data_IF_203690096131
#
_entry.id   IF_203690096131
#
_cell.length_a   1.000
_cell.length_b   1.000
_cell.length_c   1.000
_cell.angle_alpha   90.00
_cell.angle_beta   90.00
_cell.angle_gamma   90.00
#
_symmetry.space_group_name_H-M   'P 1'
#
loop_
_entity.id
_entity.type
_entity.pdbx_description
1 polymer ?
#
# COMPACT_ATOMS: atom_id res chain seq x y z
N UNK A 1 3.70 -36.37 -17.90
CA UNK A 1 3.71 -34.91 -18.21
C UNK A 1 4.75 -33.81 -17.66
N UNK A 2 5.71 -34.23 -17.03
CA UNK A 2 6.99 -34.11 -16.94
C UNK A 2 7.86 -33.85 -18.76
N UNK A 3 7.68 -34.42 -19.26
CA UNK A 3 8.45 -34.62 -20.52
C UNK A 3 7.46 -33.76 -21.68
N UNK A 4 5.97 -33.79 -21.44
CA UNK A 4 4.80 -32.87 -22.05
C UNK A 4 5.66 -31.38 -22.11
N UNK A 5 5.58 -30.98 -20.51
CA UNK A 5 5.68 -29.43 -19.86
C UNK A 5 7.24 -29.50 -20.27
N UNK A 6 8.24 -30.17 -20.50
CA UNK A 6 9.78 -30.05 -21.39
C UNK A 6 9.74 -29.68 -22.38
N UNK A 7 8.65 -30.19 -23.20
CA UNK A 7 8.66 -29.54 -24.54
C UNK A 7 7.69 -28.78 -24.69
N UNK A 8 6.56 -28.51 -24.29
CA UNK A 8 6.13 -26.88 -24.14
C UNK A 8 7.34 -26.04 -23.58
N UNK A 9 8.01 -25.92 -22.61
CA UNK A 9 8.90 -24.76 -22.05
C UNK A 9 10.13 -24.59 -23.43
N UNK A 10 10.48 -25.71 -24.07
CA UNK A 10 11.18 -25.61 -25.69
C UNK A 10 10.50 -25.25 -26.66
N UNK A 11 8.97 -25.41 -26.44
CA UNK A 11 7.96 -24.62 -27.86
C UNK A 11 8.07 -25.51 -28.95
N UNK A 12 8.19 -26.21 -28.73
CA UNK A 12 8.14 -27.64 -29.68
C UNK A 12 6.87 -28.02 -30.11
N UNK A 13 6.52 -27.67 -31.30
CA UNK A 13 5.25 -27.51 -32.26
C UNK A 13 4.56 -29.20 -31.81
N UNK A 14 5.70 -30.34 -31.67
CA UNK A 14 5.09 -31.89 -31.28
C UNK A 14 5.72 -31.88 -30.16
N UNK A 15 5.07 -33.29 -29.35
CA UNK A 15 5.42 -34.40 -28.90
C UNK A 15 5.24 -35.29 -28.80
N UNK A 16 6.31 -36.33 -28.77
CA UNK A 16 5.99 -37.52 -28.87
C UNK A 16 5.56 -38.32 -28.05
N UNK A 17 4.40 -39.09 -27.74
CA UNK A 17 3.53 -40.15 -26.98
C UNK A 17 4.48 -41.32 -26.52
N UNK A 18 4.01 -41.98 -25.66
CA UNK A 18 5.19 -43.21 -25.63
C UNK A 18 4.52 -44.37 -25.99
N UNK A 19 3.20 -44.47 -26.98
CA UNK A 19 2.68 -45.07 -27.54
C UNK A 19 3.13 -45.02 -28.77
N UNK A 20 4.03 -43.78 -29.06
CA UNK A 20 4.73 -43.55 -30.81
C UNK A 20 4.28 -42.34 -30.72
N UNK A 21 2.54 -42.07 -30.67
CA UNK A 21 1.78 -40.77 -31.62
C UNK A 21 2.62 -39.51 -31.32
N UNK A 22 2.07 -38.64 -32.02
CA UNK A 22 2.54 -36.76 -31.67
C UNK A 22 1.36 -36.11 -31.47
N UNK A 23 1.61 -35.51 -30.40
CA UNK A 23 0.50 -34.47 -29.80
C UNK A 23 0.81 -33.33 -30.25
N UNK A 24 -0.03 -32.27 -30.78
CA UNK A 24 0.65 -31.01 -31.33
C UNK A 24 0.15 -30.35 -30.10
N UNK A 25 1.53 -29.48 -30.11
CA UNK A 25 1.51 -28.55 -28.58
C UNK A 25 1.20 -26.94 -28.94
N UNK A 26 0.59 -26.84 -30.28
CA UNK A 26 0.24 -25.61 -30.88
C UNK A 26 -1.46 -25.43 -30.43
N UNK A 27 -1.61 -24.90 -29.49
CA UNK A 27 -2.90 -24.21 -28.82
C UNK A 27 -2.87 -23.51 -27.54
N UNK A 28 -3.41 -22.66 -26.90
CA UNK A 28 -4.23 -21.81 -25.99
C UNK A 28 -4.21 -22.95 -24.56
N UNK A 29 -4.43 -23.62 -24.80
CA UNK A 29 -4.24 -24.93 -23.51
C UNK A 29 -3.12 -25.25 -22.48
N UNK A 30 -2.25 -25.66 -24.16
CA UNK A 30 -1.12 -26.01 -23.69
C UNK A 30 -0.32 -24.83 -23.50
N UNK A 31 -0.28 -23.55 -23.44
CA UNK A 31 0.52 -22.15 -23.34
C UNK A 31 0.39 -21.68 -21.85
N UNK A 32 -1.87 -22.16 -21.18
CA UNK A 32 -2.21 -21.77 -20.47
C UNK A 32 -1.15 -22.66 -19.27
N UNK A 33 -1.15 -24.27 -19.82
CA UNK A 33 -0.93 -25.11 -18.61
C UNK A 33 1.05 -25.00 -18.47
N UNK A 34 1.47 -24.64 -19.33
CA UNK A 34 2.91 -24.41 -19.21
C UNK A 34 2.91 -23.39 -18.09
N UNK A 35 1.99 -22.14 -18.47
CA UNK A 35 2.24 -20.85 -17.89
C UNK A 35 1.36 -21.37 -16.23
N UNK A 36 1.06 -22.27 -15.96
CA UNK A 36 0.72 -22.62 -14.58
C UNK A 36 1.70 -23.14 -13.99
N UNK A 37 2.28 -24.25 -14.53
CA UNK A 37 3.35 -25.12 -13.97
C UNK A 37 4.68 -24.29 -13.61
N UNK A 38 4.70 -23.20 -14.49
CA UNK A 38 5.87 -22.24 -14.23
C UNK A 38 5.06 -21.32 -13.22
N UNK A 39 4.23 -20.99 -12.84
CA UNK A 39 3.90 -20.05 -12.23
C UNK A 39 3.80 -20.85 -10.83
N UNK A 40 3.39 -21.76 -10.58
CA UNK A 40 3.31 -22.67 -9.91
C UNK A 40 4.12 -23.17 -8.78
N UNK A 41 5.31 -22.97 -9.68
CA UNK A 41 7.27 -23.67 -9.61
C UNK A 41 7.14 -25.44 -9.19
N UNK A 42 6.15 -25.70 -10.03
CA UNK A 42 5.60 -27.26 -9.99
C UNK A 42 6.89 -27.90 -10.35
N UNK A 43 7.50 -28.45 -9.21
CA UNK A 43 8.78 -30.01 -9.52
C UNK A 43 8.57 -31.07 -10.40
N UNK A 44 9.83 -31.58 -10.97
CA UNK A 44 9.61 -32.55 -11.39
C UNK A 44 8.13 -33.64 -11.38
N UNK A 45 8.92 -34.14 -9.97
CA UNK A 45 8.42 -35.18 -9.18
C UNK A 45 7.01 -34.79 -9.28
N UNK A 46 6.24 -33.53 -9.35
CA UNK A 46 5.20 -32.69 -9.14
C UNK A 46 4.28 -33.19 -10.50
N UNK A 47 5.35 -32.56 -11.34
CA UNK A 47 4.41 -32.79 -12.91
C UNK A 47 4.66 -34.40 -12.87
N UNK A 48 5.37 -35.01 -12.61
CA UNK A 48 5.48 -36.94 -13.29
C UNK A 48 4.58 -37.60 -12.32
N UNK A 49 4.12 -36.81 -11.03
CA UNK A 49 3.10 -37.58 -10.14
C UNK A 49 1.56 -36.78 -10.18
N UNK A 50 1.48 -35.84 -11.12
CA UNK A 50 0.00 -35.24 -11.59
C UNK A 50 -0.61 -34.67 -10.29
N UNK A 51 0.38 -34.72 -9.09
CA UNK A 51 0.28 -34.32 -7.80
C UNK A 51 0.71 -32.91 -7.14
N UNK A 52 0.01 -32.01 -7.05
CA UNK A 52 0.81 -30.61 -6.20
C UNK A 52 0.13 -30.40 -5.31
N UNK A 53 0.78 -30.06 -4.22
CA UNK A 53 0.04 -29.00 -3.07
C UNK A 53 0.60 -28.02 -2.55
N UNK A 54 -0.75 -26.93 -2.95
CA UNK A 54 -0.06 -25.62 -3.04
C UNK A 54 -0.96 -25.00 -1.69
N UNK A 55 -0.91 -23.82 -1.55
CA UNK A 55 -0.93 -23.01 -0.32
C UNK A 55 -2.38 -22.41 -0.81
N UNK A 56 -3.74 -22.28 -0.45
CA UNK A 56 -5.28 -22.12 -0.77
C UNK A 56 -5.11 -20.88 -1.33
N UNK A 57 -4.49 -19.82 -1.36
CA UNK A 57 -4.35 -18.38 -1.94
C UNK A 57 -4.20 -18.74 -3.25
N UNK A 58 -3.38 -19.67 -3.99
CA UNK A 58 -3.19 -19.98 -5.05
C UNK A 58 -4.28 -20.57 -5.99
N UNK A 59 -5.57 -20.81 -5.16
CA UNK A 59 -6.38 -21.65 -5.76
C UNK A 59 -7.50 -20.35 -6.60
N UNK A 60 -7.41 -18.92 -5.90
CA UNK A 60 -8.46 -18.16 -6.63
C UNK A 60 -7.71 -17.87 -7.93
N UNK A 61 -6.10 -17.32 -8.07
CA UNK A 61 -5.67 -17.41 -9.32
C UNK A 61 -5.31 -18.65 -10.06
N UNK A 62 -5.39 -19.89 -9.82
CA UNK A 62 -5.58 -21.15 -10.69
C UNK A 62 -7.38 -20.91 -11.44
N UNK A 63 -8.28 -20.76 -10.69
CA UNK A 63 -9.57 -20.14 -10.93
C UNK A 63 -9.76 -19.48 -11.82
N UNK A 64 -9.20 -18.13 -11.82
CA UNK A 64 -8.95 -17.29 -12.86
C UNK A 64 -8.00 -17.77 -14.18
N UNK A 65 -7.08 -18.33 -14.20
CA UNK A 65 -6.09 -18.73 -15.36
C UNK A 65 -6.85 -19.13 -16.13
N UNK A 66 -7.76 -20.64 -14.90
CA UNK A 66 -8.37 -21.89 -16.23
C UNK A 66 -9.67 -21.73 -16.48
N UNK A 67 -10.59 -20.57 -15.88
CA UNK A 67 -11.66 -20.24 -16.16
C UNK A 67 -11.74 -19.75 -17.86
N UNK A 68 -12.31 -19.98 -18.76
CA UNK A 68 -12.84 -19.69 -20.00
C UNK A 68 -11.56 -20.31 -20.87
N UNK A 69 -11.05 -21.55 -20.62
CA UNK A 69 -9.61 -22.31 -21.41
C UNK A 69 -10.50 -23.52 -22.23
N UNK A 70 -10.72 -22.97 -23.79
CA UNK A 70 -11.23 -24.58 -24.11
C UNK A 70 -9.82 -25.58 -24.25
N UNK A 71 -11.31 -26.69 -24.23
CA UNK A 71 -9.85 -27.65 -24.03
C UNK A 71 -9.53 -28.35 -22.86
N UNK A 72 -9.81 -28.08 -21.28
CA UNK A 72 -9.08 -28.19 -20.66
C UNK A 72 -10.57 -28.23 -19.41
N UNK A 73 -10.80 -29.45 -18.81
CA UNK A 73 -11.57 -30.27 -18.26
C UNK A 73 -11.38 -29.19 -16.51
N UNK A 74 -12.17 -28.44 -15.89
CA UNK A 74 -11.60 -27.76 -14.44
C UNK A 74 -12.96 -28.58 -13.71
N UNK A 75 -12.19 -29.09 -12.48
CA UNK A 75 -13.33 -29.69 -11.19
C UNK A 75 -13.19 -29.09 -10.09
N UNK A 76 -13.77 -28.47 -9.38
CA UNK A 76 -13.59 -27.63 -8.49
C UNK A 76 -14.30 -28.41 -7.28
N UNK A 77 -13.81 -28.78 -6.45
CA UNK A 77 -14.47 -29.34 -4.53
C UNK A 77 -15.19 -27.81 -4.30
N UNK A 78 -16.14 -28.48 -3.41
CA UNK A 78 -16.82 -27.50 -3.10
C UNK A 78 -16.81 -26.36 -1.97
N UNK A 79 -14.95 -26.62 -1.43
CA UNK A 79 -14.06 -26.06 -0.87
C UNK A 79 -13.86 -24.79 -1.53
N UNK A 80 -13.62 -25.10 -2.48
CA UNK A 80 -12.65 -24.05 -3.72
C UNK A 80 -13.93 -23.05 -4.27
N UNK A 81 -15.29 -24.02 -4.54
CA UNK A 81 -16.62 -23.53 -5.12
C UNK A 81 -16.87 -22.54 -3.87
N UNK A 82 -16.60 -22.51 -3.02
CA UNK A 82 -17.25 -21.84 -1.72
C UNK A 82 -16.30 -20.69 -1.26
N UNK A 83 -14.46 -20.28 -1.78
CA UNK A 83 -14.13 -20.04 -1.37
C UNK A 83 -14.66 -18.21 -2.81
N UNK A 84 -14.41 -18.84 -4.06
CA UNK A 84 -14.36 -18.12 -4.94
C UNK A 84 -15.35 -17.61 -5.06
N UNK A 85 -16.89 -18.06 -4.95
CA UNK A 85 -18.16 -17.51 -4.80
C UNK A 85 -17.81 -16.46 -3.48
N UNK A 86 -17.29 -16.40 -2.04
CA UNK A 86 -17.30 -15.55 -1.23
C UNK A 86 -16.34 -14.38 -1.77
N UNK A 87 -15.32 -14.74 -2.44
CA UNK A 87 -14.55 -13.26 -3.43
C UNK A 87 -15.05 -12.42 -4.27
N UNK A 88 -16.48 -13.55 -4.51
CA UNK A 88 -17.02 -13.00 -5.95
C UNK A 88 -18.62 -12.07 -5.49
N UNK A 89 -19.05 -12.55 -4.38
CA UNK A 89 -20.13 -11.99 -4.08
C UNK A 89 -19.68 -11.44 -2.87
N UNK A 90 -18.95 -10.65 -2.50
CA UNK A 90 -18.83 -9.92 -0.68
C UNK A 90 -19.82 -9.18 -0.68
N UNK A 91 -20.97 -8.29 -1.25
CA UNK A 91 -22.01 -7.74 -0.85
C UNK A 91 -23.04 -8.79 -0.02
N UNK A 92 -23.09 -9.99 -0.34
CA UNK A 92 -24.05 -11.16 0.06
C UNK A 92 -23.31 -11.78 0.90
N UNK A 93 -22.36 -11.51 1.58
CA UNK A 93 -21.74 -12.06 2.28
C UNK A 93 -22.13 -12.55 3.55
N UNK A 94 -22.70 -13.35 4.82
CA UNK A 94 -22.95 -13.18 6.27
C UNK A 94 -22.68 -12.60 6.73
N UNK A 95 -21.71 -11.91 6.49
CA UNK A 95 -20.89 -11.36 8.25
C UNK A 95 -21.32 -10.53 8.77
N UNK A 96 -22.46 -10.40 9.48
CA UNK A 96 -22.63 -9.22 10.51
C UNK A 96 -21.97 -8.11 10.86
N UNK A 97 -22.38 -7.09 10.94
CA UNK A 97 -21.80 -5.60 11.32
C UNK A 97 -21.58 -6.45 12.89
N UNK A 98 -20.61 -5.59 13.53
CA UNK A 98 -19.86 -6.11 15.42
C UNK A 98 -21.44 -5.15 15.72
N UNK A 99 -21.35 -5.56 16.65
CA UNK A 99 -22.47 -4.93 17.90
C UNK A 99 -21.55 -4.06 18.51
N UNK A 100 -21.94 -2.66 18.72
CA UNK A 100 -21.50 -1.58 19.68
C UNK A 100 -20.76 -0.98 19.11
N UNK A 101 -20.20 -0.71 17.57
CA UNK A 101 -19.86 -0.03 16.84
C UNK A 101 -20.52 1.60 17.29
N UNK A 102 -19.75 1.83 17.47
CA UNK A 102 -20.51 3.87 17.04
C UNK A 102 -20.25 4.34 16.00
N UNK A 103 -20.83 3.66 14.91
CA UNK A 103 -20.72 4.65 13.71
C UNK A 103 -21.60 3.95 12.82
N UNK A 104 -22.10 4.40 11.97
CA UNK A 104 -23.11 3.91 10.58
C UNK A 104 -22.10 4.14 9.46
N UNK A 105 -21.65 2.80 9.20
CA UNK A 105 -20.74 2.22 7.83
C UNK A 105 -21.53 2.73 6.73
N UNK A 106 -20.96 3.18 5.90
CA UNK A 106 -21.53 3.88 4.13
C UNK A 106 -21.54 2.24 3.67
N UNK A 107 -22.05 2.11 2.48
CA UNK A 107 -22.48 0.63 1.90
C UNK A 107 -21.38 0.25 1.73
N UNK A 108 -20.19 1.19 0.95
CA UNK A 108 -18.58 0.90 0.66
C UNK A 108 -17.81 0.52 1.70
N UNK A 109 -18.00 0.80 2.74
CA UNK A 109 -17.21 0.32 3.96
C UNK A 109 -17.62 -0.46 4.45
N UNK A 110 -19.32 -1.29 4.30
CA UNK A 110 -19.38 -2.63 4.62
C UNK A 110 -18.90 -3.72 3.84
N UNK A 111 -18.93 -3.01 2.41
CA UNK A 111 -18.28 -4.16 1.17
C UNK A 111 -16.93 -4.43 1.93
N UNK A 112 -15.96 -3.35 2.23
CA UNK A 112 -14.83 -3.40 2.69
C UNK A 112 -14.70 -4.22 3.91
N UNK A 113 -15.12 -3.85 4.98
CA UNK A 113 -15.44 -5.23 6.63
C UNK A 113 -15.64 -6.18 5.80
N UNK A 114 -16.54 -6.60 5.26
CA UNK A 114 -17.06 -8.06 4.75
C UNK A 114 -15.67 -8.57 3.78
N UNK A 115 -14.65 -7.88 2.89
CA UNK A 115 -13.83 -8.25 2.78
C UNK A 115 -12.53 -8.30 3.65
N UNK A 116 -12.75 -7.94 4.78
CA UNK A 116 -11.49 -7.99 5.73
C UNK A 116 -12.01 -9.23 6.60
N UNK A 117 -13.05 -9.59 6.52
CA UNK A 117 -13.54 -11.08 7.48
C UNK A 117 -13.47 -12.25 6.22
N UNK A 118 -13.56 -11.81 5.37
CA UNK A 118 -13.68 -12.80 3.89
C UNK A 118 -12.43 -13.28 3.62
N UNK A 119 -11.17 -12.20 3.77
CA UNK A 119 -9.76 -12.73 3.96
C UNK A 119 -9.44 -13.24 4.98
N UNK A 120 -10.33 -13.16 6.42
CA UNK A 120 -9.56 -13.64 7.85
C UNK A 120 -10.11 -14.62 7.49
N UNK A 121 -10.93 -15.27 7.24
CA UNK A 121 -11.67 -16.77 7.21
C UNK A 121 -11.08 -17.57 6.31
N UNK A 122 -10.56 -17.25 5.62
CA UNK A 122 -9.50 -17.68 4.40
C UNK A 122 -7.78 -18.18 5.24
N UNK A 123 -7.60 -17.41 6.28
CA UNK A 123 -6.34 -17.17 6.68
C UNK A 123 -5.61 -16.24 5.85
N UNK A 124 -6.13 -15.08 4.78
CA UNK A 124 -5.25 -14.69 3.90
C UNK A 124 -4.94 -13.26 4.19
N UNK A 125 -3.57 -12.44 3.85
CA UNK A 125 -4.03 -11.00 4.18
C UNK A 125 -4.27 -10.01 3.11
N UNK A 126 -4.66 -8.23 3.34
CA UNK A 126 -4.73 -8.16 2.06
C UNK A 126 -4.34 -6.34 2.21
N UNK A 127 -4.31 -5.86 1.17
CA UNK A 127 -4.17 -4.14 1.08
C UNK A 127 -5.19 -3.44 0.82
N UNK A 128 -6.01 -3.08 1.54
CA UNK A 128 -7.04 -1.72 1.67
C UNK A 128 -6.19 -0.49 1.23
N UNK A 129 -6.61 -0.56 -0.01
CA UNK A 129 -5.80 0.60 -1.02
C UNK A 129 -6.75 1.95 -1.19
N UNK A 130 -7.76 2.28 -0.06
CA UNK A 130 -8.91 3.39 -0.55
C UNK A 130 -8.37 4.49 -0.33
N UNK A 131 -8.73 5.49 -1.16
CA UNK A 131 -8.37 6.74 -1.27
C UNK A 131 -8.48 7.43 0.10
N UNK A 132 -7.19 8.28 0.22
CA UNK A 132 -7.48 9.22 1.64
C UNK A 132 -8.93 9.45 1.85
N UNK A 133 -9.35 9.68 2.91
CA UNK A 133 -10.87 10.06 3.74
C UNK A 133 -12.11 9.13 2.94
N UNK A 134 -11.47 8.23 2.29
CA UNK A 134 -12.70 7.11 2.80
C UNK A 134 -13.12 6.15 4.31
N UNK A 135 -12.07 6.20 4.83
CA UNK A 135 -12.56 5.85 6.61
C UNK A 135 -11.85 4.39 6.33
N UNK A 136 -10.59 4.39 5.90
CA UNK A 136 -10.09 3.09 6.29
C UNK A 136 -9.95 2.30 7.35
N UNK A 137 -9.29 3.80 8.49
CA UNK A 137 -8.96 3.13 9.82
C UNK A 137 -10.41 3.04 10.39
N UNK A 138 -11.54 3.46 10.21
CA UNK A 138 -13.24 2.94 10.63
C UNK A 138 -13.59 1.47 10.34
N UNK A 139 -13.49 1.37 8.86
CA UNK A 139 -13.12 -0.29 8.49
C UNK A 139 -12.55 -1.22 9.09
N UNK A 140 -11.44 -0.98 9.34
CA UNK A 140 -10.15 -1.52 9.88
C UNK A 140 -10.93 -2.06 11.44
N UNK A 141 -11.13 -0.73 12.52
CA UNK A 141 -11.63 -0.81 13.42
C UNK A 141 -13.07 -2.12 13.71
N UNK A 142 -13.69 -1.44 12.69
CA UNK A 142 -15.05 -2.51 12.52
C UNK A 142 -14.52 -4.21 12.39
N UNK A 143 -13.61 -4.14 11.82
CA UNK A 143 -12.96 -5.29 11.93
C UNK A 143 -12.24 -5.93 12.71
N UNK A 144 -11.31 -5.08 13.38
CA UNK A 144 -11.04 -5.09 15.14
C UNK A 144 -11.90 -5.96 15.85
N UNK A 145 -12.83 -5.41 15.60
CA UNK A 145 -14.37 -5.01 16.85
C UNK A 145 -14.98 -6.53 16.90
N UNK A 146 -14.85 -7.25 15.76
CA UNK A 146 -15.38 -8.70 15.66
C UNK A 146 -14.39 -9.99 15.88
N UNK A 147 -12.77 -9.62 15.83
CA UNK A 147 -11.87 -10.68 16.63
C UNK A 147 -12.45 -11.15 17.44
N UNK A 148 -12.58 -12.76 18.03
CA UNK A 148 -13.16 -13.03 18.97
C UNK A 148 -12.19 -12.69 19.77
N UNK A 149 -12.78 -12.46 21.06
CA UNK A 149 -11.87 -12.32 22.17
C UNK A 149 -11.33 -13.59 23.34
N UNK A 150 -12.09 -14.60 22.60
CA UNK A 150 -11.73 -16.05 22.83
C UNK A 150 -10.14 -16.45 22.51
N UNK A 151 -9.41 -15.61 22.10
CA UNK A 151 -7.74 -15.79 21.71
C UNK A 151 -7.41 -14.86 23.08
N UNK A 152 -7.94 -15.27 24.44
CA UNK A 152 -7.42 -14.80 25.69
C UNK A 152 -5.75 -14.58 26.16
N UNK A 153 -5.35 -13.76 25.90
CA UNK A 153 -4.08 -12.81 25.86
C UNK A 153 -3.34 -12.99 24.58
N UNK A 154 -3.83 -13.06 23.53
CA UNK A 154 -3.66 -12.33 21.95
C UNK A 154 -4.11 -11.07 21.55
N UNK A 155 -3.17 -10.36 21.97
CA UNK A 155 -4.02 -8.81 20.95
C UNK A 155 -3.82 -8.51 19.62
N UNK A 156 -4.32 -7.69 19.14
CA UNK A 156 -3.63 -7.46 17.36
C UNK A 156 -2.63 -6.40 18.00
N UNK A 157 -2.47 -6.17 16.57
CA UNK A 157 -1.16 -5.14 16.55
C UNK A 157 -1.25 -4.23 15.45
N UNK A 158 -1.66 -2.98 15.98
CA UNK A 158 -1.37 -2.00 14.84
C UNK A 158 -0.36 -0.98 14.82
N UNK A 159 0.41 -1.08 13.84
CA UNK A 159 1.59 -0.30 13.52
C UNK A 159 1.53 0.76 12.40
N UNK A 160 2.06 2.20 12.87
CA UNK A 160 1.40 3.21 12.40
C UNK A 160 2.57 4.45 12.09
N UNK A 161 2.80 5.94 11.53
CA UNK A 161 3.46 6.72 12.12
C UNK A 161 3.17 7.44 13.22
N UNK A 162 4.37 7.69 13.85
CA UNK A 162 4.49 8.23 15.31
C UNK A 162 3.32 9.06 14.97
N UNK A 163 2.88 10.09 13.97
CA UNK A 163 1.91 10.79 14.16
C UNK A 163 0.58 10.65 14.25
N UNK A 164 0.37 9.18 13.96
CA UNK A 164 -0.70 8.86 13.88
C UNK A 164 -1.52 7.96 15.16
N UNK A 165 -0.29 7.68 16.17
CA UNK A 165 -0.80 6.71 17.30
C UNK A 165 -2.14 7.42 17.90
N UNK A 166 -1.98 8.76 18.86
CA UNK A 166 -2.90 9.51 19.09
C UNK A 166 -4.08 9.13 18.57
N UNK A 167 -4.25 9.55 17.04
CA UNK A 167 -5.40 9.74 16.33
C UNK A 167 -6.15 8.23 16.20
N UNK A 168 -5.74 7.02 16.20
CA UNK A 168 -5.80 6.19 16.39
C UNK A 168 -6.69 5.33 17.48
N UNK A 169 -5.61 5.99 18.56
CA UNK A 169 -6.30 5.65 20.59
C UNK A 169 -7.71 6.94 20.10
N UNK A 170 -7.88 8.03 19.98
CA UNK A 170 -9.04 8.83 19.86
C UNK A 170 -10.01 8.14 18.55
N UNK A 171 -9.86 7.25 17.73
CA UNK A 171 -10.77 6.46 16.94
C UNK A 171 -11.23 5.64 17.47
N UNK A 172 -10.47 4.58 18.09
CA UNK A 172 -10.16 3.56 18.78
C UNK A 172 -11.75 3.85 19.93
N UNK A 173 -11.29 4.94 20.74
CA UNK A 173 -12.30 5.30 21.61
C UNK A 173 -13.67 5.46 21.28
N UNK A 174 -13.97 6.45 20.74
CA UNK A 174 -14.71 7.06 19.48
C UNK A 174 -15.87 5.76 18.96
N UNK A 175 -15.32 4.98 18.24
CA UNK A 175 -16.09 4.56 17.52
C UNK A 175 -16.33 2.33 17.90
N UNK A 176 -15.23 2.44 18.68
CA UNK A 176 -15.57 0.90 19.27
C UNK A 176 -14.62 0.94 20.90
N UNK A 177 -15.16 1.65 21.71
CA UNK A 177 -15.31 1.70 23.11
C UNK A 177 -14.98 0.52 24.08
N UNK A 178 -15.71 -0.27 23.47
CA UNK A 178 -15.43 -2.04 24.18
C UNK A 178 -14.21 -2.56 23.89
N UNK A 179 -13.54 -1.99 23.32
CA UNK A 179 -11.86 -2.24 22.32
C UNK A 179 -11.22 -1.92 23.62
N UNK A 180 -10.40 -2.58 24.73
CA UNK A 180 -9.32 -2.17 25.31
C UNK A 180 -8.17 -1.61 24.53
N UNK A 181 -7.95 -0.41 24.27
CA UNK A 181 -6.69 -0.36 23.56
C UNK A 181 -5.27 0.13 24.28
N UNK A 182 -4.06 0.07 24.28
CA UNK A 182 -3.20 0.93 24.70
C UNK A 182 -2.06 1.06 23.84
N UNK A 183 -1.62 2.53 24.06
CA UNK A 183 -0.48 3.01 23.04
C UNK A 183 0.81 2.54 23.22
N UNK A 184 1.51 2.12 22.96
CA UNK A 184 3.07 1.47 23.02
C UNK A 184 3.55 2.69 22.67
N UNK A 185 4.18 3.80 23.47
CA UNK A 185 5.30 5.48 23.90
C UNK A 185 6.15 5.23 24.56
N UNK A 186 6.80 6.06 24.68
CA UNK A 186 7.23 6.54 25.72
C UNK A 186 9.10 5.82 25.90
N UNK A 187 9.87 6.24 26.70
CA UNK A 187 11.14 5.07 26.71
C UNK A 187 11.01 3.98 26.72
N UNK A 188 11.98 2.95 26.83
CA UNK A 188 12.07 1.52 26.37
C UNK A 188 11.62 1.03 27.95
N UNK A 189 11.66 1.36 29.05
CA UNK A 189 11.62 0.81 30.59
C UNK A 189 9.74 1.29 30.66
N UNK A 190 9.44 2.53 29.90
CA UNK A 190 8.36 2.36 29.51
C UNK A 190 7.32 1.27 28.85
N UNK A 191 7.95 1.38 27.83
CA UNK A 191 7.36 0.57 26.63
C UNK A 191 7.54 -1.31 27.06
N UNK A 192 8.58 -1.54 28.15
CA UNK A 192 8.45 -2.28 28.72
C UNK A 192 7.50 -2.67 29.29
N UNK A 193 7.20 -2.03 30.39
CA UNK A 193 6.23 -2.03 31.09
C UNK A 193 4.78 -1.96 30.43
N UNK A 194 4.57 -1.25 29.59
CA UNK A 194 3.18 -1.62 28.89
C UNK A 194 3.19 -2.81 28.39
N UNK A 195 4.07 -3.51 27.59
CA UNK A 195 3.98 -4.30 27.04
C UNK A 195 3.74 -5.81 27.97
N UNK A 196 4.21 -5.66 29.19
CA UNK A 196 4.41 -6.65 29.73
C UNK A 196 2.71 -6.59 30.33
N UNK A 197 2.19 -5.40 30.70
CA UNK A 197 0.43 -5.26 31.35
C UNK A 197 -0.35 -5.76 29.34
N UNK A 198 0.61 -5.72 28.96
CA UNK A 198 -0.37 -6.08 27.44
C UNK A 198 -1.71 -7.47 27.01
N UNK A 199 -1.66 -8.33 28.33
CA UNK A 199 -2.75 -9.38 27.42
C UNK A 199 -3.88 -8.92 28.52
N UNK A 200 -4.66 -7.48 28.92
CA UNK A 200 -5.19 -7.32 29.31
C UNK A 200 -6.30 -6.65 28.18
N UNK A 201 -5.12 -6.10 26.86
CA UNK A 201 -5.69 -5.31 25.99
C UNK A 201 -5.63 -6.02 24.97
N UNK A 202 -7.07 -5.62 24.11
CA UNK A 202 -7.51 -6.18 22.68
C UNK A 202 -6.32 -5.88 21.03
N UNK A 203 -6.29 -4.39 21.62
CA UNK A 203 -5.44 -3.79 20.50
C UNK A 203 -4.26 -2.72 21.05
N UNK A 204 -3.00 -3.31 20.64
CA UNK A 204 -1.94 -2.11 20.65
C UNK A 204 -1.47 -1.22 19.65
N UNK A 205 -1.20 0.03 19.56
CA UNK A 205 -1.05 0.94 19.04
C UNK A 205 0.00 1.68 19.00
N UNK A 206 1.47 1.02 17.94
CA UNK A 206 2.56 1.81 18.32
C UNK A 206 3.21 2.33 17.22
N UNK A 207 4.16 2.60 16.60
CA UNK A 207 5.03 3.20 15.24
C UNK A 207 6.49 1.99 14.95
N UNK A 208 6.17 2.20 13.96
CA UNK A 208 7.32 1.87 13.13
C UNK A 208 8.56 1.46 13.23
N UNK A 209 8.92 3.09 14.03
CA UNK A 209 10.57 3.18 14.82
C UNK A 209 10.58 2.46 16.05
N UNK A 210 9.33 2.56 16.68
CA UNK A 210 8.95 1.80 18.23
C UNK A 210 9.21 0.29 18.14
N UNK A 211 8.64 -0.27 16.80
CA UNK A 211 8.99 -1.69 16.71
C UNK A 211 9.97 -2.39 16.26
N UNK A 212 10.75 -1.33 15.32
CA UNK A 212 12.43 -1.40 15.06
C UNK A 212 13.52 -1.70 15.93
N UNK A 213 13.16 -0.39 17.35
CA UNK A 213 13.82 -0.71 18.12
C UNK A 213 13.62 -1.84 19.15
N UNK A 214 12.53 -2.01 19.24
CA UNK A 214 11.94 -3.51 20.27
C UNK A 214 11.79 -4.44 19.46
N UNK A 215 12.19 -4.77 18.24
CA UNK A 215 11.68 -5.75 17.60
C UNK A 215 12.28 -7.47 18.29
N UNK A 216 13.42 -7.31 19.44
CA UNK A 216 13.93 -8.45 19.93
C UNK A 216 12.68 -9.03 21.03
N UNK A 217 11.84 -7.91 21.73
CA UNK A 217 10.96 -7.94 22.46
C UNK A 217 8.98 -8.76 21.59
N UNK A 218 8.91 -7.81 21.04
CA UNK A 218 8.06 -8.21 19.74
C UNK A 218 8.44 -9.66 19.23
N UNK A 219 8.96 -10.24 18.89
CA UNK A 219 9.32 -11.00 18.01
C UNK A 219 8.84 -12.63 18.66
N UNK A 220 9.09 -12.49 19.92
CA UNK A 220 8.90 -12.97 21.02
C UNK A 220 7.15 -13.30 21.19
N UNK A 221 6.53 -12.29 20.92
CA UNK A 221 5.11 -12.01 20.90
C UNK A 221 4.39 -12.91 19.67
N UNK A 222 3.01 -13.41 20.38
CA UNK A 222 2.03 -13.63 19.40
C UNK A 222 0.57 -13.23 19.15
N UNK A 223 0.54 -12.08 18.12
CA UNK A 223 -0.61 -11.27 17.90
C UNK A 223 -1.99 -12.41 16.68
N UNK A 224 -2.82 -12.10 17.30
CA UNK A 224 -3.44 -12.54 16.07
C UNK A 224 -3.86 -11.44 14.64
N UNK A 225 -4.26 -10.36 14.82
CA UNK A 225 -3.53 -9.43 13.59
C UNK A 225 -2.48 -8.36 13.50
N UNK A 226 -1.91 -8.18 12.67
CA UNK A 226 -0.93 -7.02 12.75
C UNK A 226 -1.51 -6.07 11.44
N UNK A 227 -2.05 -5.00 11.66
CA UNK A 227 -2.09 -4.15 10.86
C UNK A 227 -1.39 -2.85 10.51
N UNK A 228 -0.80 -3.01 9.35
CA UNK A 228 0.28 -1.91 9.15
C UNK A 228 -0.69 -0.17 8.33
N UNK A 229 -0.12 0.55 9.21
CA UNK A 229 -1.29 1.94 8.69
C UNK A 229 0.05 2.49 7.79
N UNK A 230 -0.13 3.16 6.33
CA UNK A 230 0.71 4.07 5.74
C UNK A 230 1.52 3.36 5.29
N UNK A 231 1.38 2.35 5.09
CA UNK A 231 2.59 1.13 4.62
C UNK A 231 3.42 1.54 3.51
N UNK A 232 4.04 3.19 2.97
CA UNK A 232 4.91 3.17 2.47
C UNK A 232 6.05 3.55 3.17
N UNK A 233 5.90 3.58 4.12
CA UNK A 233 7.45 3.36 5.70
C UNK A 233 8.02 1.81 5.39
N UNK A 234 7.32 1.00 5.06
CA UNK A 234 8.15 -0.28 4.65
C UNK A 234 8.23 -0.98 3.21
N UNK A 235 7.89 0.05 1.77
CA UNK A 235 8.37 -0.06 0.63
C UNK A 235 9.32 -0.45 0.29
N UNK A 236 10.45 -0.33 1.16
CA UNK A 236 11.70 -0.69 0.75
C UNK A 236 12.14 -1.61 1.54
N UNK A 237 12.08 -2.80 1.05
CA UNK A 237 12.36 -4.00 1.82
C UNK A 237 14.24 -3.99 2.35
N UNK A 238 14.93 -3.24 1.96
CA UNK A 238 16.41 -3.48 2.75
C UNK A 238 16.02 -2.31 3.71
N UNK A 239 15.29 -1.27 4.38
CA UNK A 239 15.23 -1.01 5.80
C UNK A 239 14.82 -1.46 6.97
N UNK A 240 15.42 -0.94 7.83
CA UNK A 240 15.25 -1.87 9.18
C UNK A 240 13.75 -2.18 9.70
N UNK A 241 13.12 -1.28 9.21
CA UNK A 241 11.62 -1.22 9.58
C UNK A 241 10.19 -2.00 8.72
N UNK A 242 11.00 -2.14 7.88
CA UNK A 242 10.60 -3.65 6.62
C UNK A 242 11.06 -5.09 7.25
N UNK A 243 12.08 -4.87 7.61
CA UNK A 243 12.77 -6.21 7.88
C UNK A 243 11.96 -6.71 9.64
N UNK A 244 12.07 -5.21 10.35
CA UNK A 244 10.83 -5.43 11.84
C UNK A 244 10.01 -5.95 11.46
N UNK A 245 9.08 -5.66 11.06
CA UNK A 245 7.58 -5.80 10.59
C UNK A 245 7.29 -7.53 10.37
N UNK A 246 8.56 -8.48 9.05
CA UNK A 246 8.47 -9.33 8.76
C UNK A 246 8.81 -10.07 9.68
N UNK A 247 9.50 -9.92 10.66
CA UNK A 247 9.75 -10.92 12.10
C UNK A 247 8.57 -11.56 12.81
N UNK A 248 7.87 -10.35 12.77
CA UNK A 248 6.41 -10.27 13.96
C UNK A 248 5.47 -11.84 13.62
N UNK A 249 5.03 -12.30 14.55
CA UNK A 249 4.63 -13.68 14.54
C UNK A 249 3.20 -13.07 14.59
N UNK A 250 2.15 -13.10 13.59
CA UNK A 250 1.13 -13.10 13.36
C UNK A 250 -0.22 -14.27 12.89
N UNK A 251 -1.37 -14.06 13.20
CA UNK A 251 -2.01 -15.41 12.24
C UNK A 251 -2.61 -14.34 10.82
N UNK A 252 -2.67 -13.10 11.20
CA UNK A 252 -3.21 -12.42 10.39
C UNK A 252 -2.88 -11.04 10.23
N UNK A 253 -2.34 -10.74 8.72
CA UNK A 253 -1.76 -9.40 8.01
C UNK A 253 -2.75 -8.67 7.21
N UNK A 254 -2.85 -7.21 7.90
CA UNK A 254 -3.61 -6.33 6.97
C UNK A 254 -2.60 -5.10 6.93
N UNK A 255 -2.64 -4.45 5.42
CA UNK A 255 -2.18 -3.13 5.26
C UNK A 255 -3.19 -2.42 4.91
N UNK A 256 -3.08 -0.62 5.44
CA UNK A 256 -4.07 0.39 5.24
C UNK A 256 -2.94 1.42 4.42
N UNK A 257 -3.22 1.99 2.90
CA UNK A 257 -2.44 3.06 2.32
C UNK A 257 -3.00 3.36 1.19
N UNK A 258 -3.14 5.07 1.09
CA UNK A 258 -3.71 5.41 -0.02
C UNK A 258 -2.92 5.06 -1.39
N UNK A 259 -1.88 4.64 -1.24
CA UNK A 259 -0.48 4.55 -2.40
C UNK A 259 0.12 3.47 -2.33
N UNK A 260 -0.67 2.39 -2.84
CA UNK A 260 0.15 0.67 -2.87
C UNK A 260 1.14 0.62 -3.54
N UNK A 261 0.74 1.76 -4.91
CA UNK A 261 2.44 1.39 -5.42
C UNK A 261 2.13 3.36 -5.93
N UNK A 262 2.94 3.72 -6.13
CA UNK A 262 3.83 4.98 -6.49
C UNK A 262 4.78 5.22 -7.62
N UNK A 263 5.85 4.25 -7.17
CA UNK A 263 7.18 4.16 -7.98
C UNK A 263 7.76 3.39 -8.47
N UNK A 264 7.34 1.75 -7.68
CA UNK A 264 8.05 0.58 -8.37
C UNK A 264 7.45 -0.50 -7.89
N UNK A 265 7.15 -1.00 -8.83
CA UNK A 265 6.37 -2.57 -8.86
C UNK A 265 7.54 -3.90 -7.95
N UNK A 266 8.35 -3.36 -7.05
CA UNK A 266 9.19 -3.67 -6.06
C UNK A 266 8.38 -3.36 -4.90
N UNK A 267 8.14 -2.30 -4.65
CA UNK A 267 7.33 -1.89 -3.45
C UNK A 267 5.89 -2.53 -3.06
N UNK A 268 5.28 -2.94 -4.43
CA UNK A 268 4.01 -4.08 -4.31
C UNK A 268 4.58 -5.41 -3.65
N UNK A 269 5.68 -5.51 -4.21
CA UNK A 269 6.61 -7.21 -3.59
C UNK A 269 6.31 -7.15 -2.43
N UNK A 270 7.52 -5.84 -1.87
CA UNK A 270 7.64 -6.04 -0.46
C UNK A 270 5.98 -5.88 0.36
N UNK A 271 4.81 -5.36 0.27
CA UNK A 271 3.70 -5.26 0.79
C UNK A 271 3.28 -6.67 0.90
N UNK A 272 3.38 -7.61 -0.35
CA UNK A 272 2.58 -8.77 -0.23
C UNK A 272 3.37 -9.86 0.40
N UNK A 273 5.05 -9.41 0.72
CA UNK A 273 5.91 -10.64 1.21
C UNK A 273 5.79 -10.07 2.96
N UNK A 274 5.09 -8.83 3.06
CA UNK A 274 4.39 -9.25 5.01
C UNK A 274 3.03 -9.55 4.49
N UNK A 275 2.66 -9.60 3.57
CA UNK A 275 1.53 -9.81 4.21
C UNK A 275 0.83 -11.62 4.08
N UNK A 276 1.78 -12.18 3.01
CA UNK A 276 1.72 -13.78 2.56
C UNK A 276 2.89 -13.79 1.89
N UNK A 277 4.18 -14.71 3.00
CA UNK A 277 5.35 -14.83 2.19
C UNK A 277 5.45 -15.51 1.35
N UNK A 278 6.17 -15.36 0.20
CA UNK A 278 6.11 -16.68 -0.97
C UNK A 278 5.23 -16.45 -2.04
N UNK A 279 3.52 -15.39 -1.55
CA UNK A 279 2.86 -15.51 -2.59
C UNK A 279 3.45 -14.95 -3.98
N UNK A 280 3.68 -13.37 -3.72
CA UNK A 280 4.27 -12.69 -5.64
C UNK A 280 6.35 -13.48 -5.52
N UNK A 281 6.28 -14.86 -5.40
CA UNK A 281 7.97 -15.42 -5.63
C UNK A 281 8.84 -14.76 -4.53
N UNK A 282 10.70 -15.19 -5.00
CA UNK A 282 11.36 -14.84 -4.50
C UNK A 282 11.39 -13.44 -4.93
N UNK A 283 12.18 -12.20 -4.56
CA UNK A 283 11.81 -11.16 -4.85
C UNK A 283 13.25 -10.81 -6.22
N UNK A 284 14.07 -12.09 -6.52
CA UNK A 284 14.96 -12.23 -7.91
C UNK A 284 13.95 -12.56 -9.00
N UNK A 285 12.82 -13.84 -8.30
CA UNK A 285 12.08 -14.49 -9.05
C UNK A 285 10.99 -13.44 -10.03
N UNK A 286 10.19 -12.76 -8.76
CA UNK A 286 9.68 -11.27 -9.26
C UNK A 286 9.90 -10.33 -10.32
N UNK A 287 11.06 -10.27 -10.02
CA UNK A 287 11.89 -9.14 -10.58
C UNK A 287 12.05 -9.91 -12.19
N UNK A 288 12.68 -10.84 -12.50
CA UNK A 288 12.81 -11.35 -13.52
C UNK A 288 11.49 -11.68 -13.92
N UNK A 289 10.24 -12.37 -13.46
CA UNK A 289 9.33 -12.96 -14.20
C UNK A 289 8.27 -11.97 -14.38
N UNK A 290 8.62 -10.98 -13.64
CA UNK A 290 7.02 -9.89 -13.79
C UNK A 290 7.97 -8.38 -14.02
N UNK A 291 8.84 -7.80 -12.88
CA UNK A 291 9.01 -6.39 -12.74
C UNK A 291 9.81 -6.43 -14.48
N UNK A 292 10.95 -6.62 -14.81
CA UNK A 292 11.10 -6.58 -15.47
C UNK A 292 10.99 -6.69 -17.46
N UNK A 293 10.01 -7.79 -17.51
CA UNK A 293 8.92 -7.80 -18.61
C UNK A 293 8.18 -6.77 -18.82
N UNK A 294 7.42 -6.14 -17.85
CA UNK A 294 6.56 -4.89 -17.43
C UNK A 294 6.99 -3.89 -17.79
N UNK A 295 8.52 -3.37 -17.20
CA UNK A 295 9.02 -2.06 -17.23
C UNK A 295 9.67 -2.12 -18.17
N UNK A 296 10.79 -3.07 -18.91
CA UNK A 296 11.49 -2.62 -19.94
C UNK A 296 10.79 -3.50 -21.68
N UNK A 297 10.20 -4.28 -21.39
CA UNK A 297 9.36 -5.39 -22.69
C UNK A 297 8.14 -4.42 -22.84
N UNK A 298 7.43 -3.35 -22.11
CA UNK A 298 5.64 -3.54 -21.87
C UNK A 298 4.86 -4.24 -21.97
N UNK A 299 5.06 -5.92 -21.79
CA UNK A 299 4.75 -7.03 -22.23
C UNK A 299 3.01 -7.00 -20.94
N UNK A 300 1.60 -7.16 -22.19
CA UNK A 300 0.86 -6.96 -21.52
C UNK A 300 0.18 -8.02 -20.63
N UNK A 301 0.87 -9.40 -21.17
CA UNK A 301 0.66 -10.63 -20.72
C UNK A 301 1.58 -10.95 -19.14
N UNK A 302 2.80 -9.89 -18.55
CA UNK A 302 2.93 -9.61 -17.55
C UNK A 302 1.92 -8.66 -16.59
N UNK A 303 1.70 -7.98 -17.27
CA UNK A 303 0.65 -7.04 -16.53
C UNK A 303 -0.24 -7.73 -16.21
N UNK A 304 -1.42 -8.30 -17.26
CA UNK A 304 -2.05 -9.31 -17.30
C UNK A 304 -2.48 -10.04 -15.88
N UNK A 305 -0.43 -11.09 -15.71
CA UNK A 305 -0.82 -11.88 -14.65
C UNK A 305 -0.57 -11.43 -13.54
N UNK A 306 0.28 -10.08 -13.08
CA UNK A 306 0.32 -9.35 -11.86
C UNK A 306 -0.86 -9.41 -11.54
N UNK A 307 -1.86 -8.49 -12.47
CA UNK A 307 -2.93 -7.98 -12.05
C UNK A 307 -3.61 -9.29 -11.34
N UNK A 308 -3.84 -10.46 -11.96
CA UNK A 308 -5.01 -11.43 -11.60
C UNK A 308 -3.90 -11.93 -10.38
N UNK A 309 -2.56 -11.90 -9.82
CA UNK A 309 -2.34 -12.35 -8.49
C UNK A 309 -2.85 -11.28 -7.26
N UNK A 310 -2.61 -10.03 -7.87
CA UNK A 310 -3.32 -8.80 -6.36
C UNK A 310 -4.60 -8.83 -6.32
N UNK A 311 -5.32 -9.12 -7.52
CA UNK A 311 -6.33 -8.57 -7.79
C UNK A 311 -7.86 -8.90 -5.99
N UNK A 312 -7.37 -10.21 -6.17
CA UNK A 312 -7.84 -10.51 -4.80
C UNK A 312 -8.24 -10.18 -3.41
N UNK A 313 -6.37 -9.74 -3.38
CA UNK A 313 -6.00 -9.21 -2.19
C UNK A 313 -5.63 -7.65 -2.11
N UNK A 314 -6.36 -7.44 -3.11
CA UNK A 314 -5.98 -5.25 -3.04
C UNK A 314 -6.88 -5.15 -3.26
N UNK A 315 -7.90 -4.14 -1.91
CA UNK A 315 -9.11 -3.63 -1.98
C UNK A 315 -8.81 -1.78 -2.88
N UNK A 316 -9.08 -1.03 -3.82
CA UNK A 316 -8.98 0.19 -3.82
C UNK A 316 -10.26 0.74 -4.44
N UNK A 317 -10.75 1.99 -4.31
CA UNK A 317 -11.75 2.54 -4.19
C UNK A 317 -11.53 4.19 -4.19
N UNK A 318 -11.98 4.42 -5.28
CA UNK A 318 -11.64 6.53 -5.64
C UNK A 318 -12.84 6.89 -4.66
N UNK A 319 -13.06 8.34 -4.32
CA UNK A 319 -13.89 9.39 -3.79
C UNK A 319 -14.92 9.01 -5.17
N UNK A 320 -14.41 9.57 -5.77
CA UNK A 320 -15.62 9.75 -7.23
C UNK A 320 -16.22 8.76 -7.70
N UNK A 321 -15.81 7.40 -7.14
CA UNK A 321 -16.89 6.11 -7.33
C UNK A 321 -18.23 5.72 -6.79
N UNK A 322 -17.22 6.38 -5.06
CA UNK A 322 -18.26 5.93 -3.84
C UNK A 322 -18.39 6.78 -3.11
N UNK A 323 -18.49 8.24 -3.49
CA UNK A 323 -19.32 9.27 -2.99
C UNK A 323 -19.42 10.39 -4.10
N UNK A 324 -20.52 10.08 -4.49
CA UNK A 324 -21.45 10.71 -5.74
C UNK A 324 -21.76 12.25 -5.56
N UNK A 325 -22.45 11.77 -3.95
CA UNK A 325 -22.57 13.54 -3.44
C UNK A 325 -21.34 14.84 -3.70
N UNK A 326 -20.46 14.23 -3.51
CA UNK A 326 -19.28 15.70 -2.97
C UNK A 326 -19.17 15.91 -4.44
N UNK A 327 -19.20 17.30 -4.99
CA UNK A 327 -19.19 17.95 -5.81
C UNK A 327 -17.35 17.50 -6.49
N UNK A 328 -16.90 17.58 -7.90
CA UNK A 328 -15.57 17.46 -8.26
C UNK A 328 -14.76 18.25 -7.95
N UNK A 329 -13.73 17.54 -7.76
CA UNK A 329 -12.39 18.89 -7.43
C UNK A 329 -11.92 19.72 -8.52
N UNK A 330 -11.96 20.99 -8.23
CA UNK A 330 -11.40 21.64 -8.91
C UNK A 330 -10.49 22.16 -8.58
N UNK A 331 -9.41 22.65 -10.11
CA UNK A 331 -7.90 22.40 -9.60
C UNK A 331 -7.89 23.95 -10.34
N UNK A 332 -7.61 24.96 -10.07
CA UNK A 332 -6.86 25.87 -10.75
C UNK A 332 -5.06 26.36 -10.61
N UNK A 333 -4.62 26.83 -11.45
CA UNK A 333 -3.31 27.41 -11.54
C UNK A 333 -2.83 28.75 -11.80
N UNK A 334 -2.88 29.41 -10.67
CA UNK A 334 -2.64 30.97 -10.55
C UNK A 334 -1.37 30.79 -10.83
N UNK A 335 -0.99 31.44 -12.30
CA UNK A 335 0.29 31.89 -12.23
C UNK A 335 0.96 33.44 -12.06
N UNK A 336 2.14 33.62 -11.37
CA UNK A 336 2.37 34.50 -10.73
C UNK A 336 3.77 35.51 -11.62
N UNK A 337 3.28 36.77 -12.30
CA UNK A 337 4.94 36.93 -12.64
C UNK A 337 5.96 37.72 -11.67
N UNK A 338 7.28 37.74 -11.36
CA UNK A 338 8.39 37.75 -10.76
C UNK A 338 8.35 39.67 -10.91
N UNK A 339 8.18 40.29 -10.07
CA UNK A 339 8.94 41.71 -9.70
C UNK A 339 10.24 42.22 -10.50
N UNK A 340 10.39 42.48 -10.99
CA UNK A 340 11.75 43.28 -11.86
C UNK A 340 12.92 43.05 -11.26
N UNK A 341 13.28 42.96 -9.57
CA UNK A 341 14.04 42.67 -8.52
C UNK A 341 14.41 41.13 -8.27
N UNK A 342 12.96 40.51 -8.21
CA UNK A 342 13.14 39.11 -7.96
C UNK A 342 13.20 38.42 -9.50
N UNK A 343 13.14 39.24 -10.54
CA UNK A 343 13.60 38.61 -11.72
C UNK A 343 15.11 38.68 -11.97
N UNK A 344 15.89 39.62 -11.39
CA UNK A 344 17.07 40.09 -11.41
C UNK A 344 18.03 39.50 -10.39
N UNK A 345 17.28 38.68 -9.28
CA UNK A 345 17.95 37.65 -8.05
C UNK A 345 17.78 36.70 -8.96
N UNK A 346 16.62 36.06 -9.78
CA UNK A 346 16.44 35.29 -10.40
C UNK A 346 17.55 34.77 -11.36
N UNK A 347 17.74 35.17 -12.28
CA UNK A 347 18.40 35.66 -13.47
C UNK A 347 20.30 35.84 -12.98
N UNK A 348 20.26 36.38 -11.50
CA UNK A 348 22.05 36.08 -11.10
C UNK A 348 22.28 34.35 -10.49
N UNK A 349 21.22 33.97 -9.91
CA UNK A 349 21.23 32.74 -9.38
C UNK A 349 21.06 31.65 -10.71
N UNK A 350 20.63 32.07 -11.73
CA UNK A 350 21.08 31.29 -13.20
C UNK A 350 22.63 30.87 -13.36
N UNK A 351 22.96 32.63 -13.59
CA UNK A 351 24.51 32.78 -13.72
C UNK A 351 25.32 31.92 -13.46
N UNK A 352 25.32 32.07 -12.07
CA UNK A 352 26.32 31.44 -11.06
C UNK A 352 26.01 29.93 -11.20
N UNK A 353 24.50 29.47 -11.21
CA UNK A 353 24.14 27.79 -11.04
C UNK A 353 25.22 27.59 -12.88
N UNK A 354 24.91 28.06 -13.59
CA UNK A 354 25.71 27.62 -14.84
C UNK A 354 26.99 27.53 -14.86
N UNK A 355 27.89 28.87 -14.19
CA UNK A 355 29.02 28.92 -14.08
C UNK A 355 29.43 27.69 -13.22
N UNK A 356 29.26 27.54 -11.99
CA UNK A 356 29.00 26.49 -11.58
C UNK A 356 29.36 24.75 -12.05
N UNK A 357 28.32 25.09 -13.18
CA UNK A 357 27.84 23.83 -13.57
C UNK A 357 28.69 23.49 -14.75
N UNK A 358 29.43 24.31 -14.86
CA UNK A 358 30.46 24.24 -16.47
C UNK A 358 31.57 23.33 -16.06
N UNK A 359 32.34 23.03 -14.94
CA UNK A 359 33.12 22.04 -14.26
C UNK A 359 32.77 20.29 -14.57
N UNK A 360 31.75 20.01 -14.47
CA UNK A 360 31.65 18.75 -15.20
C UNK A 360 30.94 17.92 -13.93
N UNK A 361 30.47 19.00 -12.93
CA UNK A 361 29.66 18.37 -11.92
C UNK A 361 28.25 17.47 -11.65
N UNK A 362 28.30 16.54 -10.44
CA UNK A 362 27.33 15.66 -10.31
C UNK A 362 26.01 15.93 -10.03
N UNK A 363 24.80 15.33 -10.65
CA UNK A 363 23.58 15.46 -10.35
C UNK A 363 23.07 16.16 -9.33
N UNK A 364 24.15 15.86 -8.07
CA UNK A 364 23.58 16.74 -6.49
C UNK A 364 23.60 18.30 -7.27
N UNK A 365 24.72 19.09 -7.35
CA UNK A 365 24.76 20.11 -7.65
C UNK A 365 23.78 20.87 -8.23
N UNK A 366 23.20 20.08 -9.46
CA UNK A 366 21.78 20.30 -10.47
C UNK A 366 20.86 20.16 -10.01
N UNK A 367 20.55 19.29 -8.54
CA UNK A 367 19.42 19.46 -7.55
C UNK A 367 19.50 20.51 -6.78
N UNK A 368 20.96 21.01 -6.47
CA UNK A 368 20.93 21.95 -5.01
C UNK A 368 20.20 23.26 -6.12
N UNK A 369 20.94 23.59 -7.24
CA UNK A 369 20.61 25.01 -8.15
C UNK A 369 19.09 24.79 -8.39
N UNK A 370 18.62 23.78 -8.75
CA UNK A 370 17.26 23.80 -9.11
C UNK A 370 16.41 23.96 -7.84
N UNK A 371 16.73 23.65 -6.70
CA UNK A 371 16.39 23.99 -5.34
C UNK A 371 16.88 25.24 -4.84
N UNK A 372 17.72 25.87 -4.97
CA UNK A 372 17.77 27.65 -4.85
C UNK A 372 16.93 28.22 -5.85
N UNK A 373 17.00 28.18 -6.76
CA UNK A 373 15.81 28.59 -7.68
C UNK A 373 14.57 28.84 -7.37
N UNK A 374 14.19 27.50 -7.11
CA UNK A 374 12.62 27.40 -6.26
C UNK A 374 12.33 28.25 -5.17
N UNK A 375 13.50 28.01 -4.60
CA UNK A 375 13.78 29.29 -2.97
C UNK A 375 13.07 31.03 -3.41
N UNK A 376 13.91 31.38 -4.21
CA UNK A 376 14.24 32.51 -4.92
C UNK A 376 12.78 32.77 -5.57
N UNK A 377 12.16 32.21 -6.25
CA UNK A 377 10.78 32.15 -6.75
C UNK A 377 9.72 31.99 -5.57
N UNK A 378 9.70 31.25 -4.67
CA UNK A 378 8.62 31.52 -3.36
C UNK A 378 9.12 32.64 -2.64
N UNK A 379 10.25 33.01 -2.24
CA UNK A 379 10.36 33.98 -1.49
C UNK A 379 12.13 34.11 -1.50
N UNK A 380 12.21 35.61 -2.12
CA UNK A 380 13.94 35.83 -2.14
C UNK A 380 14.68 35.92 -0.49
N UNK A 381 14.23 36.21 0.20
CA UNK A 381 14.50 35.92 1.57
C UNK A 381 15.18 34.76 2.42
N UNK A 382 14.60 33.46 1.52
CA UNK A 382 15.07 32.08 1.71
C UNK A 382 16.57 31.55 1.90
N UNK A 383 16.51 32.78 0.64
CA UNK A 383 18.34 32.69 -0.03
C UNK A 383 19.40 33.80 0.34
N UNK A 384 18.91 35.08 1.03
CA UNK A 384 19.39 36.44 0.86
C UNK A 384 18.51 37.22 2.67
N UNK A 385 19.94 37.05 3.76
CA UNK A 385 18.97 37.58 4.74
C UNK A 385 18.76 39.02 4.43
N UNK A 386 19.11 39.50 4.13
CA UNK A 386 18.89 41.10 3.41
C UNK A 386 18.16 41.84 2.61
N UNK A 387 17.01 40.53 1.94
CA UNK A 387 16.25 41.28 1.05
C UNK A 387 14.55 41.93 1.65
N UNK A 388 14.93 43.03 1.35
CA UNK A 388 13.43 43.83 1.68
C UNK A 388 12.13 43.94 0.56
N UNK A 389 12.60 43.36 -0.54
CA UNK A 389 11.93 43.74 -1.31
C UNK A 389 10.45 43.16 -1.29
N UNK A 390 9.55 43.26 -2.55
CA UNK A 390 8.35 42.45 -2.81
C UNK A 390 8.53 40.98 -2.72
N UNK A 391 7.83 40.16 -2.48
CA UNK A 391 7.68 39.31 -2.54
C UNK A 391 6.10 38.70 -3.25
N UNK A 392 6.22 38.59 -4.51
CA UNK A 392 4.94 38.78 -5.60
C UNK A 392 4.27 37.14 -5.12
N UNK A 393 4.90 36.53 -5.10
CA UNK A 393 4.17 35.30 -4.90
C UNK A 393 3.39 34.86 -3.54
N UNK A 394 4.04 35.58 -2.75
CA UNK A 394 3.77 35.06 -0.83
C UNK A 394 2.48 35.88 -1.26
N UNK A 395 2.75 37.47 -1.24
CA UNK A 395 1.81 38.61 -1.42
C UNK A 395 0.41 37.77 -2.24
N UNK A 396 0.73 37.47 -3.17
CA UNK A 396 -0.90 37.14 -4.02
C UNK A 396 -1.51 35.18 -2.93
N UNK A 397 -0.44 35.23 -2.72
CA UNK A 397 -1.12 33.62 -2.08
C UNK A 397 -1.84 34.46 -0.83
N UNK A 398 -1.21 35.52 0.22
CA UNK A 398 -1.89 35.87 1.66
C UNK A 398 -3.56 37.04 0.06
N UNK A 399 -3.37 37.72 -0.32
CA UNK A 399 -4.25 37.76 -1.04
C UNK A 399 -5.63 37.34 -0.97
N UNK A 400 -5.11 35.60 -1.64
CA UNK A 400 -6.06 34.35 -2.14
C UNK A 400 -6.64 33.96 -0.82
N UNK A 401 -5.83 33.91 0.62
CA UNK A 401 -6.45 33.69 1.74
C UNK A 401 -7.19 34.36 2.31
N UNK A 402 -7.11 35.19 2.19
CA UNK A 402 -7.40 36.68 2.39
C UNK A 402 -9.07 36.94 1.81
N UNK A 403 -9.05 36.73 1.28
CA UNK A 403 -10.16 36.76 0.00
C UNK A 403 -11.50 35.12 0.15
N UNK A 404 -10.56 34.31 0.09
CA UNK A 404 -11.25 32.93 0.84
C UNK A 404 -11.79 32.83 2.16
N UNK A 405 -11.34 33.68 3.32
CA UNK A 405 -11.40 33.61 4.66
C UNK A 405 -12.91 34.83 4.71
N UNK A 406 -12.73 35.83 3.62
CA UNK A 406 -14.12 36.38 3.88
C UNK A 406 -15.26 35.80 3.34
N UNK A 407 -15.00 34.56 2.52
CA UNK A 407 -16.29 34.31 1.39
C UNK A 407 -16.52 33.74 2.61
N UNK A 408 -15.99 33.20 3.86
CA UNK A 408 -16.23 31.76 4.85
C UNK A 408 -15.95 30.76 4.50
N UNK A 409 -14.69 30.14 3.61
CA UNK A 409 -13.91 29.07 2.91
C UNK A 409 -13.08 28.61 4.11
N UNK A 410 -12.92 27.81 4.46
CA UNK A 410 -12.34 27.00 5.28
C UNK A 410 -10.76 26.58 4.43
N UNK A 411 -9.39 27.20 4.86
CA UNK A 411 -8.26 26.95 4.08
C UNK A 411 -7.38 26.26 4.47
N UNK A 412 -6.38 25.02 3.41
CA UNK A 412 -5.35 24.51 4.15
C UNK A 412 -4.17 24.75 3.29
N UNK A 413 -3.22 25.04 4.16
CA UNK A 413 -2.38 26.01 3.31
C UNK A 413 -0.96 25.21 3.25
N UNK A 414 -0.33 24.25 2.61
CA UNK A 414 0.61 23.54 1.83
C UNK A 414 2.13 23.81 1.29
N UNK A 415 3.19 24.29 2.28
CA UNK A 415 4.17 24.68 1.43
C UNK A 415 5.39 23.76 1.90
N UNK A 416 6.08 23.39 0.48
CA UNK A 416 7.23 22.54 1.00
C UNK A 416 8.72 23.07 1.76
N UNK A 417 8.35 23.99 2.24
CA UNK A 417 9.45 25.14 3.24
C UNK A 417 8.56 25.55 4.34
N UNK A 418 8.88 25.16 6.03
CA UNK A 418 8.84 25.78 7.08
C UNK A 418 8.68 27.12 7.45
N UNK A 419 9.74 27.98 7.11
CA UNK A 419 9.81 29.31 7.20
C UNK A 419 9.06 30.11 6.43
N UNK A 420 8.75 29.99 5.42
CA UNK A 420 7.84 31.01 4.53
C UNK A 420 6.73 31.77 5.25
N UNK A 421 6.29 30.97 6.19
CA UNK A 421 4.73 31.43 6.61
C UNK A 421 4.61 31.91 8.35
N UNK A 422 5.89 31.58 8.74
CA UNK A 422 5.34 31.58 10.03
C UNK A 422 5.19 33.65 10.30
N UNK A 423 5.90 34.14 9.84
CA UNK A 423 6.06 35.96 10.48
C UNK A 423 4.49 36.59 9.77
N UNK A 424 3.96 36.08 8.50
CA UNK A 424 3.48 36.78 7.07
C UNK A 424 2.08 36.51 7.68
N UNK A 425 1.58 35.18 8.54
CA UNK A 425 0.21 35.05 8.58
C UNK A 425 -0.24 36.06 9.12
N UNK A 426 -1.51 37.13 9.11
CA UNK A 426 -2.14 37.88 9.78
C UNK A 426 -2.56 37.02 11.15
N UNK A 427 -2.97 37.73 12.93
CA UNK A 427 -3.08 36.98 13.74
C UNK A 427 -4.58 36.13 13.63
N UNK A 428 -5.41 36.22 12.71
CA UNK A 428 -6.81 35.46 12.56
C UNK A 428 -5.94 34.48 11.63
N UNK A 429 -5.19 34.08 11.25
CA UNK A 429 -4.97 33.57 10.19
C UNK A 429 -4.52 31.70 10.85
N UNK A 430 -3.63 32.56 12.42
CA UNK A 430 -2.93 31.65 12.99
C UNK A 430 -3.22 30.26 13.78
N UNK A 431 -4.62 30.08 13.85
CA UNK A 431 -5.25 28.92 14.48
C UNK A 431 -5.27 27.75 13.54
#
# INVERSE_FOLDING_TARGET
>A
LSELYRSMLLRRKYHRLPDGRYLELDGSSCEKLAEMAQMLQLSDRELASGKATLPAYRGLYLDELLSGTDGIRVSRDSRLRSMIRNFKTLSESDYALPSGLNAQLRSYQQIGYQWLKTLEGYGFGGILADEMGLGKTLQMIAFLATVPQKTAGVPNLVICPASLIYNWGDELQKFAPQLRYQLILGNAAERERLRAAGAEFDVWVTSYELVRQDIEAYAKLQFYCCVLDEAQHIKNAATLASKAVKRLSCRQRFVLTGTPIENRLSELWNLFDFLMPGYLYTNHAFREKLEKPILKSKNPDAVSQLRRLVQPFLLRRLKKDVLKELPPKEEYVRKISLSEDEQKLYYACVQAAVADLGGGQGKLQILAALTRLRQVCCDPGLCFENFEGPTSKLDACVELCEAMVENGHQILLFSPKKVCFSPLLPANLKR
#
